data_IF_224489095185
#
_entry.id   IF_224489095185
#
_cell.length_a   1.000
_cell.length_b   1.000
_cell.length_c   1.000
_cell.angle_alpha   90.00
_cell.angle_beta   90.00
_cell.angle_gamma   90.00
#
_symmetry.space_group_name_H-M   'P 1'
#
loop_
_entity.id
_entity.type
_entity.pdbx_description
1 polymer ?
#
# COMPACT_ATOMS: atom_id res chain seq x y z
N UNK A 1 3.77 -8.25 12.64
CA UNK A 1 4.13 -7.79 11.20
C UNK A 1 5.47 -7.72 11.53
N UNK A 2 6.05 -8.40 10.31
CA UNK A 2 7.60 -7.28 9.82
C UNK A 2 7.03 -6.71 9.11
N UNK A 3 7.07 -5.28 8.65
CA UNK A 3 7.86 -4.27 7.39
C UNK A 3 8.67 -4.34 7.14
N UNK A 4 8.90 -3.71 5.63
CA UNK A 4 9.93 -3.11 5.34
C UNK A 4 11.16 -2.19 5.96
N UNK A 5 12.43 -3.34 5.61
CA UNK A 5 13.55 -1.91 6.55
C UNK A 5 13.12 -0.91 6.29
N UNK A 6 13.78 -0.78 4.66
CA UNK A 6 13.59 0.48 4.50
C UNK A 6 11.87 1.65 4.26
N UNK A 7 10.95 1.27 4.69
CA UNK A 7 9.96 1.97 5.30
C UNK A 7 10.36 2.34 6.64
N UNK A 8 10.77 1.56 7.45
CA UNK A 8 10.75 1.54 8.91
C UNK A 8 11.99 2.48 9.25
N UNK A 9 13.25 2.44 8.06
CA UNK A 9 14.43 3.88 7.91
C UNK A 9 13.36 4.84 7.77
N UNK A 10 12.57 4.82 7.13
CA UNK A 10 11.90 6.41 6.64
C UNK A 10 11.09 7.05 7.69
N UNK A 11 10.40 5.92 8.12
CA UNK A 11 9.33 6.50 9.05
C UNK A 11 10.13 6.79 10.40
N UNK A 12 11.30 6.81 10.90
CA UNK A 12 12.31 6.80 11.80
C UNK A 12 13.17 8.42 12.03
N UNK A 13 12.76 9.05 10.10
CA UNK A 13 13.15 10.30 9.99
C UNK A 13 11.61 11.20 9.64
N UNK A 14 11.01 10.49 8.88
CA UNK A 14 9.37 11.50 8.37
C UNK A 14 8.32 10.24 9.07
N UNK A 15 7.93 10.57 9.87
CA UNK A 15 6.31 9.91 10.56
C UNK A 15 4.97 10.24 9.65
N UNK A 16 5.19 10.08 8.37
CA UNK A 16 3.86 10.07 7.21
C UNK A 16 4.72 11.23 6.58
N UNK A 17 4.18 11.55 5.27
CA UNK A 17 4.56 12.50 4.25
C UNK A 17 3.82 12.40 2.93
N UNK A 18 3.25 13.69 2.55
CA UNK A 18 2.61 13.74 1.16
C UNK A 18 3.62 14.97 0.74
N UNK A 19 2.93 15.03 -0.76
CA UNK A 19 3.34 16.09 -1.55
C UNK A 19 1.61 17.01 -1.73
N UNK A 20 2.09 18.25 -1.46
CA UNK A 20 1.09 19.23 -1.99
C UNK A 20 -0.52 18.39 -1.01
N UNK A 21 -1.11 18.86 -1.98
CA UNK A 21 -2.86 18.54 -1.10
C UNK A 21 -3.01 16.66 -0.91
N UNK A 22 -2.40 15.85 -1.54
CA UNK A 22 -2.49 14.75 -0.93
C UNK A 22 -2.46 14.16 0.39
N UNK A 23 -2.48 12.71 0.39
CA UNK A 23 -3.05 12.37 1.75
C UNK A 23 -1.80 11.93 2.27
N UNK A 24 -1.38 11.08 1.56
CA UNK A 24 0.17 10.87 1.73
C UNK A 24 0.78 9.31 2.43
N UNK A 25 2.09 9.06 2.59
CA UNK A 25 2.35 7.78 3.46
C UNK A 25 1.60 8.38 5.13
N UNK A 26 0.82 7.14 5.24
CA UNK A 26 0.27 7.10 6.81
C UNK A 26 1.38 7.19 7.85
N UNK A 27 0.63 7.78 8.76
CA UNK A 27 1.44 8.15 9.91
C UNK A 27 1.35 6.82 10.79
N UNK A 28 2.54 6.52 11.57
CA UNK A 28 2.34 5.39 12.54
C UNK A 28 1.61 5.16 13.42
N UNK A 29 1.23 6.65 13.54
CA UNK A 29 -0.21 6.52 15.05
C UNK A 29 -1.27 6.38 14.10
N UNK A 30 -1.91 6.09 13.15
CA UNK A 30 -2.55 5.91 12.43
C UNK A 30 -3.07 4.63 11.79
N UNK A 31 -1.54 4.49 11.38
CA UNK A 31 -1.57 2.82 10.90
C UNK A 31 -2.54 1.50 11.45
N UNK A 32 -2.93 1.92 12.58
CA UNK A 32 -3.97 0.47 13.10
C UNK A 32 -4.88 0.98 12.73
N UNK A 33 -5.67 2.38 12.82
CA UNK A 33 -7.18 2.53 12.29
C UNK A 33 -6.69 2.37 11.23
N UNK A 34 -6.17 3.01 10.25
CA UNK A 34 -6.47 2.81 8.66
C UNK A 34 -6.07 1.36 7.95
N UNK A 35 -5.92 0.56 9.08
CA UNK A 35 -5.63 -0.50 8.52
C UNK A 35 -7.37 -1.37 9.02
N UNK A 36 -7.50 -0.88 9.94
CA UNK A 36 -9.14 -1.66 10.37
C UNK A 36 -10.37 -1.21 9.63
N UNK A 37 -9.80 0.14 9.30
CA UNK A 37 -10.91 0.50 8.25
C UNK A 37 -11.13 -0.11 7.04
N UNK A 38 -9.85 -0.34 6.31
CA UNK A 38 -9.28 -0.70 5.04
C UNK A 38 -9.90 -2.25 5.15
N UNK A 39 -9.66 -3.23 6.12
CA UNK A 39 -9.59 -4.73 6.50
C UNK A 39 -11.62 -4.25 6.10
N UNK A 40 -12.38 -3.24 7.12
CA UNK A 40 -13.29 -3.77 6.77
C UNK A 40 -14.04 -3.54 5.52
N UNK A 41 -13.78 -2.26 4.82
CA UNK A 41 -13.47 -2.25 3.47
C UNK A 41 -13.96 -3.45 2.68
N UNK A 42 -12.03 -3.71 2.82
CA UNK A 42 -11.86 -4.98 1.99
C UNK A 42 -13.01 -6.24 2.09
N UNK A 43 -13.34 -6.78 3.12
CA UNK A 43 -14.50 -7.66 3.52
C UNK A 43 -15.43 -7.44 2.89
N UNK A 44 -16.25 -5.63 2.75
CA UNK A 44 -17.39 -5.94 2.15
C UNK A 44 -17.33 -6.03 0.12
N UNK A 45 -16.03 -5.64 -0.12
CA UNK A 45 -16.04 -5.71 -1.33
C UNK A 45 -15.28 -7.48 -2.10
N UNK A 46 -14.70 -7.97 -1.12
CA UNK A 46 -14.13 -9.57 -1.57
C UNK A 46 -15.16 -10.42 -1.69
N UNK A 47 -16.69 -10.07 -0.63
CA UNK A 47 -18.04 -10.98 -0.79
C UNK A 47 -17.86 -11.47 -2.51
N UNK A 48 -17.72 -10.32 -3.45
CA UNK A 48 -18.06 -10.28 -4.81
C UNK A 48 -17.04 -11.00 -5.73
N UNK A 49 -15.60 -10.73 -4.92
CA UNK A 49 -14.72 -11.44 -5.90
C UNK A 49 -14.05 -12.41 -5.31
N UNK A 50 -13.57 -12.83 -6.06
CA UNK A 50 -12.32 -14.25 -6.08
C UNK A 50 -11.22 -13.99 -6.12
N UNK A 51 -10.61 -12.87 -5.01
CA UNK A 51 -9.21 -12.75 -4.84
C UNK A 51 -8.32 -14.12 -4.59
N UNK A 52 -7.14 -14.11 -4.94
CA UNK A 52 -6.46 -15.15 -4.51
C UNK A 52 -4.89 -14.51 -3.48
N UNK A 53 -5.91 -13.43 -2.67
CA UNK A 53 -5.18 -12.72 -1.86
C UNK A 53 -5.74 -13.21 -0.53
N UNK A 54 -4.85 -13.41 0.32
CA UNK A 54 -5.11 -13.13 1.92
C UNK A 54 -5.54 -11.88 2.53
N UNK A 55 -6.82 -10.83 2.49
CA UNK A 55 -6.90 -9.81 2.70
C UNK A 55 -6.09 -9.28 4.23
N UNK A 56 -6.11 -10.33 5.31
CA UNK A 56 -5.32 -9.49 6.74
C UNK A 56 -3.81 -9.08 6.18
N UNK A 57 -3.62 -9.85 5.32
CA UNK A 57 -2.05 -9.86 4.34
C UNK A 57 -2.15 -8.64 3.79
N UNK A 58 -2.74 -7.63 3.46
CA UNK A 58 -2.91 -6.95 2.99
C UNK A 58 -2.73 -5.48 3.99
N UNK A 59 -1.12 -4.61 3.78
CA UNK A 59 -1.26 -3.65 5.31
C UNK A 59 -1.22 -2.06 4.26
N UNK A 60 -2.24 -1.35 4.12
CA UNK A 60 -1.96 0.14 3.34
C UNK A 60 -0.80 1.02 4.27
N UNK A 61 -0.12 1.63 3.12
CA UNK A 61 0.81 2.28 4.00
C UNK A 61 1.20 4.00 3.14
N UNK A 62 0.37 3.89 1.97
CA UNK A 62 -0.07 5.08 1.44
C UNK A 62 -1.22 5.16 1.10
N UNK A 63 -2.38 6.61 1.10
CA UNK A 63 -3.45 6.75 0.62
C UNK A 63 -3.33 7.67 -0.48
N UNK A 64 -4.27 7.47 -1.50
CA UNK A 64 -4.65 8.53 -2.22
C UNK A 64 -5.96 9.24 -2.27
N UNK A 65 -6.22 10.40 -1.78
CA UNK A 65 -7.80 11.41 -1.33
C UNK A 65 -8.13 11.17 -2.30
N UNK A 66 -7.76 11.43 -3.85
CA UNK A 66 -8.76 12.22 -4.82
C UNK A 66 -8.94 10.43 -5.91
N UNK A 67 -8.37 9.25 -5.86
CA UNK A 67 -8.73 8.13 -6.49
C UNK A 67 -9.44 6.94 -5.80
N UNK A 68 -9.67 6.93 -4.24
CA UNK A 68 -9.48 5.84 -3.11
C UNK A 68 -8.77 5.03 -3.52
N UNK A 69 -7.79 5.23 -3.83
CA UNK A 69 -6.65 3.79 -4.35
C UNK A 69 -5.65 4.63 -3.09
N UNK A 70 -4.73 3.46 -2.91
CA UNK A 70 -3.76 2.77 -1.74
C UNK A 70 -2.73 2.22 -2.00
N UNK A 71 -1.69 2.45 -1.89
CA UNK A 71 -0.33 1.34 -1.71
C UNK A 71 -0.33 0.37 -0.65
N UNK A 72 0.04 -0.49 -0.58
CA UNK A 72 -0.04 -1.81 0.29
C UNK A 72 0.99 -2.45 0.39
N UNK A 73 1.70 -2.64 1.35
CA UNK A 73 2.59 -3.96 1.65
C UNK A 73 1.60 -5.54 1.39
N UNK A 74 1.94 -6.34 0.66
CA UNK A 74 1.78 -7.61 1.19
C UNK A 74 2.24 -8.51 1.70
N UNK A 75 2.12 -9.01 3.03
CA UNK A 75 2.73 -9.57 3.86
C UNK A 75 3.39 -11.04 3.32
N UNK A 76 2.08 -11.68 2.25
CA UNK A 76 2.89 -13.27 1.95
C UNK A 76 3.26 -13.22 0.66
N UNK A 77 4.20 -11.70 0.01
CA UNK A 77 4.61 -11.57 -0.98
C UNK A 77 6.14 -11.81 -0.52
N UNK A 78 6.75 -13.08 -0.11
CA UNK A 78 8.12 -13.53 -0.37
C UNK A 78 8.60 -13.78 -1.80
N UNK A 79 8.84 -12.78 -2.55
CA UNK A 79 10.14 -13.43 -3.67
C UNK A 79 11.59 -13.17 -2.96
N UNK A 80 11.70 -13.71 -1.96
CA UNK A 80 13.19 -14.41 -1.64
C UNK A 80 13.96 -13.46 -0.97
N UNK A 81 13.69 -12.40 -1.47
CA UNK A 81 14.57 -10.88 -0.84
C UNK A 81 14.24 -9.59 -0.13
N UNK A 82 12.69 -9.50 -0.73
CA UNK A 82 12.02 -8.17 -0.20
C UNK A 82 10.10 -7.52 -0.49
N UNK A 83 9.84 -7.84 0.52
CA UNK A 83 8.64 -7.19 0.09
C UNK A 83 8.01 -6.13 -0.50
N UNK A 84 7.45 -6.71 -1.75
CA UNK A 84 6.89 -6.09 -2.91
C UNK A 84 5.42 -5.13 -2.49
N UNK A 85 5.06 -3.90 -2.90
CA UNK A 85 3.87 -3.33 -2.77
C UNK A 85 2.85 -3.58 -4.07
N UNK A 86 1.56 -3.64 -3.52
CA UNK A 86 0.57 -3.24 -4.61
C UNK A 86 -0.25 -2.42 -4.28
N UNK A 87 -0.53 -1.92 -5.69
CA UNK A 87 -1.55 -0.63 -5.74
C UNK A 87 -3.14 -1.61 -5.80
N UNK A 88 -3.89 -1.03 -4.84
CA UNK A 88 -5.17 -1.03 -4.76
C UNK A 88 -6.19 0.70 -5.21
N UNK A 89 -7.15 0.19 -6.12
CA UNK A 89 -8.81 1.34 -6.23
C UNK A 89 -9.63 0.45 -6.32
N UNK A 90 -10.59 1.16 -5.88
CA UNK A 90 -12.23 0.67 -6.21
C UNK A 90 -12.37 -0.48 -7.44
N UNK A 91 -11.85 0.43 -8.97
CA UNK A 91 -11.86 -0.53 -10.25
C UNK A 91 -10.55 -1.70 -10.27
N UNK A 92 -10.00 -1.59 -9.83
CA UNK A 92 -8.78 -2.83 -9.98
C UNK A 92 -8.33 -3.06 -8.70
N UNK A 93 -8.27 -4.74 -8.46
CA UNK A 93 -7.74 -5.79 -7.82
C UNK A 93 -7.21 -6.52 -8.28
N UNK A 94 -7.00 -6.72 -9.34
CA UNK A 94 -6.75 -8.12 -10.16
C UNK A 94 -4.82 -7.61 -11.02
N UNK A 95 -4.07 -8.97 -10.19
CA UNK A 95 -2.98 -9.22 -10.09
C UNK A 95 -2.44 -8.81 -11.78
N UNK A 96 -3.64 -9.48 -12.77
CA UNK A 96 -3.43 -10.02 -14.04
C UNK A 96 -3.66 -8.36 -15.11
N UNK A 97 -4.13 -7.38 -13.98
CA UNK A 97 -4.70 -5.46 -14.53
C UNK A 97 -4.16 -5.39 -13.61
N UNK A 98 -3.13 -5.29 -13.00
CA UNK A 98 -1.59 -4.33 -12.35
C UNK A 98 -1.08 -4.03 -13.54
N UNK A 99 -1.57 -2.52 -14.02
CA UNK A 99 -0.95 -2.00 -14.68
C UNK A 99 0.35 -1.85 -14.83
N UNK A 100 1.31 -2.66 -16.02
CA UNK A 100 2.72 -2.46 -15.72
C UNK A 100 3.02 -1.21 -15.48
N UNK A 101 3.60 -1.08 -13.96
CA UNK A 101 4.43 0.67 -13.65
C UNK A 101 3.35 0.79 -12.42
N UNK A 102 2.73 0.19 -11.67
CA UNK A 102 2.24 0.72 -10.57
C UNK A 102 2.64 -0.08 -8.59
N UNK A 103 3.28 -1.12 -9.47
CA UNK A 103 3.72 -1.62 -8.20
C UNK A 103 5.73 -1.71 -8.53
N UNK A 104 6.31 -1.96 -6.94
CA UNK A 104 7.59 -1.52 -6.92
C UNK A 104 8.05 -2.68 -6.07
N UNK A 105 9.12 -2.90 -6.10
CA UNK A 105 9.83 -4.11 -5.35
C UNK A 105 10.14 -4.49 -3.74
N UNK A 106 9.95 -2.78 -3.75
CA UNK A 106 10.67 -1.62 -2.36
C UNK A 106 9.94 -0.75 -2.06
N UNK A 107 9.95 -0.25 -0.65
CA UNK A 107 9.08 1.16 -0.34
C UNK A 107 10.30 2.54 -1.03
N UNK A 108 11.22 1.78 -1.35
CA UNK A 108 12.20 3.02 -1.42
C UNK A 108 12.15 3.05 -2.87
N UNK A 109 12.10 2.81 -3.83
CA UNK A 109 11.63 2.53 -5.08
C UNK A 109 10.25 3.26 -5.52
N UNK A 110 9.44 2.76 -4.82
CA UNK A 110 7.97 3.52 -4.58
C UNK A 110 8.74 5.09 -4.61
N UNK A 111 9.01 4.99 -3.32
CA UNK A 111 9.14 6.45 -2.76
C UNK A 111 9.60 7.29 -3.83
N UNK A 112 10.89 7.00 -4.77
CA UNK A 112 11.42 7.37 -6.12
C UNK A 112 10.77 8.01 -6.97
N UNK A 113 9.67 6.83 -7.32
CA UNK A 113 8.43 7.72 -8.31
C UNK A 113 7.55 8.35 -7.45
N UNK A 114 7.23 8.29 -6.47
CA UNK A 114 6.29 9.10 -6.00
C UNK A 114 6.95 10.69 -6.07
N UNK A 115 8.17 10.23 -5.62
CA UNK A 115 9.23 11.59 -5.83
C UNK A 115 9.13 12.35 -7.02
N UNK A 116 9.38 11.78 -8.14
CA UNK A 116 9.68 12.00 -9.65
C UNK A 116 8.53 12.60 -10.49
N UNK A 117 7.28 12.20 -9.95
CA UNK A 117 5.83 12.30 -10.39
C UNK A 117 5.23 13.89 -10.57
N UNK A 118 5.30 14.39 -11.54
CA UNK A 118 5.28 15.80 -11.58
C UNK A 118 3.51 16.06 -10.60
#
# INVERSE_FOLDING_TARGET
>A
MNFPSDYLAFLEIHDGFNKYIDAGVIKTRDMARVYHQFQEFLSKKLDDTQMMVHPPSIIPFYECAELNCCQCFYADWYTGEEIGNLFFSEKVIDQNDLGQGVTFPTFSKWLVSYLEEA
#
